data_IF_051007362259
#
_entry.id   IF_051007362259
#
_cell.length_a   1.000
_cell.length_b   1.000
_cell.length_c   1.000
_cell.angle_alpha   90.00
_cell.angle_beta   90.00
_cell.angle_gamma   90.00
#
_symmetry.space_group_name_H-M   'P 1'
#
loop_
_entity.id
_entity.type
_entity.pdbx_description
1 polymer ?
#
# COMPACT_ATOMS: atom_id res chain seq x y z
N UNK A 1 -26.45 -10.47 -8.50
CA UNK A 1 -25.00 -9.78 -7.41
C UNK A 1 -24.82 -8.33 -7.24
N UNK A 2 -24.18 -8.03 -6.34
CA UNK A 2 -23.55 -6.51 -6.27
C UNK A 2 -22.76 -6.32 -7.03
N UNK A 3 -22.68 -5.21 -8.08
CA UNK A 3 -21.85 -4.54 -8.74
C UNK A 3 -20.56 -3.89 -7.92
N UNK A 4 -19.14 -4.44 -7.86
CA UNK A 4 -18.64 -3.74 -7.00
C UNK A 4 -17.50 -2.31 -8.25
N UNK A 5 -17.63 -1.46 -7.34
CA UNK A 5 -17.16 -0.20 -8.09
C UNK A 5 -15.80 -0.29 -7.33
N UNK A 6 -14.44 -0.11 -7.56
CA UNK A 6 -13.32 -0.16 -7.63
C UNK A 6 -12.37 1.51 -7.54
N UNK A 7 -12.37 2.43 -6.71
CA UNK A 7 -11.72 3.77 -7.06
C UNK A 7 -9.88 3.65 -6.95
N UNK A 8 -9.30 4.07 -8.48
CA UNK A 8 -7.51 3.85 -8.22
C UNK A 8 -7.61 5.12 -8.07
N UNK A 9 -6.65 5.91 -6.80
CA UNK A 9 -6.68 7.05 -6.57
C UNK A 9 -5.53 7.64 -7.27
N UNK A 10 -5.79 9.11 -8.07
CA UNK A 10 -4.93 9.03 -8.81
C UNK A 10 -4.67 10.69 -8.68
N UNK A 11 -3.54 10.94 -7.72
CA UNK A 11 -2.64 12.08 -7.26
C UNK A 11 -1.27 12.20 -7.87
N UNK A 12 -1.24 12.02 -9.14
CA UNK A 12 0.13 12.16 -10.05
C UNK A 12 1.64 11.13 -9.46
N UNK A 13 1.31 10.37 -9.12
CA UNK A 13 2.04 9.34 -8.17
C UNK A 13 1.49 8.23 -8.54
N UNK A 14 2.23 7.30 -9.15
CA UNK A 14 1.83 5.51 -8.95
C UNK A 14 1.94 5.04 -10.89
N UNK A 15 1.89 3.65 -10.61
CA UNK A 15 2.02 3.27 -12.15
C UNK A 15 0.23 3.03 -11.84
N UNK A 16 -0.58 4.31 -12.28
CA UNK A 16 -1.95 3.92 -12.57
C UNK A 16 -2.54 3.13 -13.45
N UNK A 17 -1.87 2.66 -14.94
CA UNK A 17 -2.19 2.15 -15.71
C UNK A 17 -1.74 0.46 -15.43
N UNK A 18 -1.25 -0.26 -15.16
CA UNK A 18 -0.56 -1.07 -14.36
C UNK A 18 -1.65 -1.67 -13.47
N UNK A 19 -1.58 -0.86 -12.64
CA UNK A 19 -2.65 -0.76 -11.01
C UNK A 19 -4.14 -1.40 -11.63
N UNK A 20 -4.51 -0.61 -12.68
CA UNK A 20 -6.02 -0.33 -12.97
C UNK A 20 -6.23 -1.65 -14.59
N UNK A 21 -5.28 -2.64 -15.16
CA UNK A 21 -5.01 -3.34 -15.97
C UNK A 21 -4.88 -4.65 -14.69
N UNK A 22 -4.42 -4.77 -13.66
CA UNK A 22 -4.21 -5.91 -12.75
C UNK A 22 -5.63 -6.22 -12.11
N UNK A 23 -6.54 -5.29 -11.40
CA UNK A 23 -8.03 -4.87 -10.97
C UNK A 23 -8.57 -5.31 -12.41
N UNK A 24 -8.70 -4.74 -13.59
CA UNK A 24 -9.73 -5.38 -14.63
C UNK A 24 -9.40 -6.81 -14.95
N UNK A 25 -8.38 -7.14 -14.72
CA UNK A 25 -8.05 -8.87 -15.23
C UNK A 25 -8.64 -9.75 -14.01
N UNK A 26 -8.52 -8.99 -12.58
CA UNK A 26 -8.79 -9.77 -11.60
C UNK A 26 -10.38 -10.12 -11.39
N UNK A 27 -10.74 -8.46 -11.61
CA UNK A 27 -12.52 -9.39 -11.90
C UNK A 27 -12.85 -9.95 -13.03
N UNK A 28 -12.42 -9.91 -13.81
CA UNK A 28 -12.42 -10.92 -15.01
C UNK A 28 -12.18 -12.34 -14.61
N UNK A 29 -11.13 -13.11 -14.34
CA UNK A 29 -10.70 -13.82 -13.73
C UNK A 29 -11.49 -14.43 -12.78
N UNK A 30 -12.02 -13.76 -11.56
CA UNK A 30 -13.00 -14.30 -10.68
C UNK A 30 -14.72 -13.69 -10.74
N UNK A 31 -14.83 -13.87 -11.97
CA UNK A 31 -16.25 -13.67 -12.48
C UNK A 31 -16.91 -12.18 -11.29
N UNK A 32 -16.28 -11.46 -11.41
CA UNK A 32 -17.18 -10.10 -10.56
C UNK A 32 -17.52 -9.44 -11.45
N UNK A 33 -18.66 -9.18 -11.24
CA UNK A 33 -19.20 -7.79 -11.78
C UNK A 33 -19.18 -7.01 -10.91
N UNK A 34 -18.13 -5.57 -11.63
CA UNK A 34 -17.62 -4.61 -11.25
C UNK A 34 -16.92 -3.74 -12.33
N UNK A 35 -16.34 -2.33 -11.78
CA UNK A 35 -16.05 -1.71 -12.51
C UNK A 35 -14.64 -0.58 -11.40
N UNK A 36 -13.29 -0.83 -12.76
CA UNK A 36 -12.35 0.00 -12.08
C UNK A 36 -12.34 1.31 -12.72
N UNK A 37 -12.37 2.39 -11.97
CA UNK A 37 -12.50 3.71 -12.14
C UNK A 37 -11.31 4.51 -11.92
N UNK A 38 -10.31 5.17 -12.25
CA UNK A 38 -9.24 5.54 -12.11
C UNK A 38 -9.61 7.27 -11.69
N UNK A 39 -9.65 7.87 -10.48
CA UNK A 39 -9.76 9.23 -10.36
C UNK A 39 -9.28 10.29 -9.07
N UNK A 40 -9.19 11.51 -9.12
CA UNK A 40 -9.19 12.10 -8.49
C UNK A 40 -9.85 12.94 -7.78
N UNK A 41 -11.78 12.61 -8.34
CA UNK A 41 -12.96 13.19 -7.50
C UNK A 41 -13.33 12.50 -6.12
N UNK A 42 -13.05 13.82 -5.27
CA UNK A 42 -13.76 13.04 -4.02
C UNK A 42 -15.15 12.60 -4.11
N UNK A 43 -16.06 12.84 -4.85
CA UNK A 43 -17.40 12.33 -4.89
C UNK A 43 -17.53 10.50 -5.37
N UNK A 44 -16.85 10.53 -6.62
CA UNK A 44 -16.23 8.79 -7.31
C UNK A 44 -15.87 7.83 -6.46
N UNK A 45 -14.91 8.80 -5.20
CA UNK A 45 -14.32 7.99 -4.29
C UNK A 45 -15.13 7.70 -3.02
N UNK A 46 -15.82 8.91 -2.94
CA UNK A 46 -16.76 8.48 -1.66
C UNK A 46 -17.62 7.48 -1.96
N UNK A 47 -18.38 7.52 -3.69
CA UNK A 47 -19.19 5.98 -3.76
C UNK A 47 -18.34 4.80 -4.20
N UNK A 48 -17.06 4.48 -4.21
CA UNK A 48 -16.11 3.40 -4.08
C UNK A 48 -16.83 2.52 -3.17
N UNK A 49 -16.79 1.30 -3.37
CA UNK A 49 -16.88 0.14 -2.45
C UNK A 49 -15.44 -0.58 -1.86
N UNK A 50 -14.18 0.05 -2.95
CA UNK A 50 -12.95 -0.49 -2.53
C UNK A 50 -12.32 0.76 -3.39
N UNK A 51 -11.03 1.08 -2.35
CA UNK A 51 -9.64 2.16 -2.84
C UNK A 51 -8.58 1.29 -3.18
N UNK A 52 -7.98 1.88 -3.70
CA UNK A 52 -6.20 1.19 -4.11
C UNK A 52 -5.58 2.91 -4.63
N UNK A 53 -4.68 2.93 -3.28
CA UNK A 53 -3.86 4.16 -3.08
C UNK A 53 -2.66 3.63 -3.52
N UNK A 54 -2.09 3.68 -5.13
CA UNK A 54 -0.78 2.99 -5.67
C UNK A 54 0.50 4.35 -5.27
N UNK A 55 1.45 4.10 -5.25
CA UNK A 55 2.69 5.03 -5.07
C UNK A 55 3.57 5.26 -6.00
N UNK A 56 4.39 5.93 -6.29
CA UNK A 56 5.82 5.80 -6.62
C UNK A 56 6.52 6.54 -6.85
N UNK A 57 7.67 7.02 -6.53
CA UNK A 57 8.71 8.18 -6.22
C UNK A 57 9.21 8.30 -4.73
N UNK A 58 8.75 9.62 -4.22
CA UNK A 58 9.55 9.94 -2.81
C UNK A 58 8.51 9.94 -2.10
N UNK A 59 8.38 9.81 -0.64
CA UNK A 59 7.44 9.33 0.23
C UNK A 59 7.14 11.26 0.54
N UNK A 60 7.90 12.11 0.62
CA UNK A 60 7.72 13.61 1.22
C UNK A 60 6.53 14.19 -0.61
N UNK A 61 6.94 14.15 -1.66
CA UNK A 61 6.42 14.04 -2.70
C UNK A 61 5.03 13.69 -2.90
N UNK A 62 4.76 12.08 -3.04
CA UNK A 62 3.75 11.63 -3.00
C UNK A 62 2.35 12.12 -1.96
N UNK A 63 3.00 12.20 -0.19
CA UNK A 63 2.04 12.87 0.28
C UNK A 63 1.87 14.57 0.08
N UNK A 64 3.10 15.61 -0.26
CA UNK A 64 2.72 16.70 -1.01
C UNK A 64 1.37 16.74 -2.40
N UNK A 65 1.58 15.67 -2.70
CA UNK A 65 0.89 16.01 -4.10
C UNK A 65 -1.06 15.42 -3.72
N UNK A 66 -1.06 14.41 -2.79
CA UNK A 66 -2.55 13.71 -2.22
C UNK A 66 -2.80 14.89 -1.34
N UNK A 67 -2.11 15.61 -0.89
CA UNK A 67 -2.56 16.73 -0.01
C UNK A 67 -3.09 17.97 -1.02
N UNK A 68 -2.39 18.03 -2.16
CA UNK A 68 -2.59 18.78 -2.88
C UNK A 68 -4.45 19.10 -3.72
N UNK A 69 -4.50 17.66 -3.85
CA UNK A 69 -5.82 17.84 -4.64
C UNK A 69 -6.87 18.15 -3.19
N UNK A 70 -7.70 18.88 -3.88
CA UNK A 70 -8.69 19.48 -2.66
C UNK A 70 -9.73 18.88 -2.57
N UNK A 71 -10.11 18.20 -1.02
CA UNK A 71 -10.95 17.47 -0.71
C UNK A 71 -10.14 15.76 -0.94
N UNK A 72 -9.57 15.29 -1.50
CA UNK A 72 -9.03 14.04 -2.00
C UNK A 72 -8.72 13.41 -0.62
N UNK A 73 -8.11 13.98 0.14
CA UNK A 73 -7.54 13.15 1.34
C UNK A 73 -8.43 13.19 2.23
N UNK A 74 -9.44 14.12 2.34
CA UNK A 74 -10.57 13.95 3.61
C UNK A 74 -11.72 12.96 3.11
N UNK A 75 -11.99 12.75 2.39
CA UNK A 75 -12.72 11.75 0.95
C UNK A 75 -12.24 10.20 1.68
N UNK A 76 -11.08 10.44 1.55
CA UNK A 76 -10.36 8.72 1.69
C UNK A 76 -10.38 8.45 2.93
N UNK A 77 -9.92 9.39 3.68
CA UNK A 77 -10.12 9.18 5.29
C UNK A 77 -11.73 9.06 6.18
N UNK A 78 -12.44 9.40 5.34
CA UNK A 78 -13.43 9.35 5.82
C UNK A 78 -14.21 8.53 5.14
N UNK A 79 -14.29 7.42 4.09
CA UNK A 79 -14.52 6.20 3.71
C UNK A 79 -13.63 5.40 4.23
N UNK A 80 -12.33 5.36 4.30
CA UNK A 80 -11.98 4.39 5.29
C UNK A 80 -12.19 4.53 6.78
N UNK A 81 -12.06 5.43 7.48
CA UNK A 81 -12.11 5.34 8.70
C UNK A 81 -13.56 5.22 9.31
N UNK A 82 -14.69 6.01 8.56
CA UNK A 82 -15.94 6.09 8.97
C UNK A 82 -16.86 5.01 8.58
N UNK A 83 -16.89 4.66 7.38
CA UNK A 83 -17.48 4.03 6.49
C UNK A 83 -16.73 2.22 6.79
N UNK A 84 -15.25 2.04 6.89
CA UNK A 84 -14.52 0.93 7.18
C UNK A 84 -14.64 0.24 5.51
N UNK A 85 -14.39 1.30 4.25
CA UNK A 85 -13.90 0.87 3.23
C UNK A 85 -12.77 0.16 2.71
N UNK A 86 -12.42 -0.78 2.23
CA UNK A 86 -10.94 -1.48 2.53
C UNK A 86 -10.39 -0.63 1.37
N UNK A 87 -9.21 -0.71 1.87
CA UNK A 87 -8.16 0.24 0.97
C UNK A 87 -6.83 -0.52 0.82
N UNK A 88 -6.52 -0.84 -0.66
CA UNK A 88 -5.11 -1.35 -1.25
C UNK A 88 -4.19 -0.42 -1.20
N UNK A 89 -3.10 -0.40 -0.30
CA UNK A 89 -1.97 0.66 -0.40
C UNK A 89 -0.84 0.00 -1.18
N UNK A 90 -0.39 0.76 -1.97
CA UNK A 90 0.81 0.07 -3.32
C UNK A 90 1.68 0.46 -3.19
N UNK A 91 3.23 0.36 -2.84
CA UNK A 91 4.27 0.89 -2.44
C UNK A 91 4.46 1.70 -1.59
N UNK A 92 4.83 3.30 -1.99
CA UNK A 92 4.51 4.56 -1.37
C UNK A 92 2.94 4.80 -0.70
N UNK A 93 2.21 4.37 -1.78
CA UNK A 93 0.88 4.47 -1.31
C UNK A 93 0.31 3.29 0.00
N UNK A 94 1.09 2.54 0.17
CA UNK A 94 1.15 2.13 1.65
C UNK A 94 2.11 2.65 2.56
N UNK A 95 2.95 3.07 2.21
CA UNK A 95 4.37 4.46 3.14
C UNK A 95 3.43 5.27 3.73
N UNK A 96 2.58 6.03 2.61
CA UNK A 96 1.88 7.08 3.02
C UNK A 96 0.99 7.07 4.19
N UNK A 97 0.39 5.86 4.67
CA UNK A 97 -0.17 5.54 6.04
C UNK A 97 0.42 5.38 7.30
N UNK A 98 1.72 5.19 6.98
CA UNK A 98 2.26 6.10 8.17
C UNK A 98 2.68 7.17 9.17
N UNK A 99 3.14 7.04 10.14
CA UNK A 99 2.89 8.69 10.73
C UNK A 99 3.59 9.54 10.11
N UNK A 100 4.68 8.99 9.78
CA UNK A 100 5.36 9.79 9.22
C UNK A 100 6.61 8.69 8.34
N UNK A 101 8.11 9.48 7.61
CA UNK A 101 8.68 9.35 6.77
C UNK A 101 10.12 9.54 6.33
N UNK A 102 11.50 9.55 7.15
CA UNK A 102 12.54 9.80 6.98
C UNK A 102 13.35 10.02 5.22
N UNK A 103 12.72 9.80 4.48
CA UNK A 103 13.18 9.54 2.74
C UNK A 103 13.83 11.26 2.74
N UNK A 104 14.98 11.18 2.88
CA UNK A 104 15.45 12.53 2.95
C UNK A 104 15.26 13.71 3.74
N UNK A 105 14.09 13.91 3.94
CA UNK A 105 13.74 14.47 5.45
C UNK A 105 12.74 14.00 5.68
N UNK A 106 12.71 14.67 7.18
CA UNK A 106 11.19 14.25 7.90
C UNK A 106 10.13 14.67 7.21
N UNK A 107 9.09 13.75 7.00
CA UNK A 107 7.87 13.86 5.99
C UNK A 107 6.72 13.55 7.02
N UNK A 108 5.60 14.15 7.37
CA UNK A 108 4.30 13.87 7.59
C UNK A 108 3.79 12.25 6.76
N UNK A 109 3.16 11.42 7.18
CA UNK A 109 2.25 10.55 6.39
C UNK A 109 0.75 10.64 6.72
N UNK A 110 -0.33 9.87 6.46
CA UNK A 110 -1.19 10.05 7.12
C UNK A 110 -2.10 9.66 8.62
N UNK A 111 -1.17 8.71 8.76
CA UNK A 111 -1.21 8.66 10.50
C UNK A 111 -2.34 7.38 10.73
N UNK A 112 -2.67 6.89 9.41
CA UNK A 112 -3.32 5.58 10.23
C UNK A 112 -3.22 4.49 10.36
N UNK A 113 -2.03 3.89 10.46
CA UNK A 113 -1.12 3.05 11.56
C UNK A 113 -0.05 3.36 11.91
N UNK A 114 0.59 3.43 13.11
CA UNK A 114 1.29 3.89 13.79
C UNK A 114 2.62 3.42 13.63
N UNK A 115 3.45 4.03 13.22
CA UNK A 115 5.11 3.65 13.05
C UNK A 115 5.49 4.57 11.74
N UNK A 116 7.08 4.58 11.43
CA UNK A 116 7.62 4.96 10.19
C UNK A 116 8.05 4.11 9.37
N UNK A 117 8.37 5.12 8.37
CA UNK A 117 9.03 4.85 7.16
C UNK A 117 10.47 5.29 7.16
N UNK A 118 11.56 4.23 7.30
CA UNK A 118 12.67 4.19 7.63
C UNK A 118 13.66 3.48 6.07
N UNK A 119 14.90 3.88 6.44
CA UNK A 119 15.96 3.10 5.45
C UNK A 119 16.14 1.70 6.24
N UNK A 120 16.40 1.23 4.93
CA UNK A 120 17.23 -0.03 4.84
C UNK A 120 18.28 -0.12 5.21
N UNK A 121 18.36 -0.53 6.87
CA UNK A 121 20.01 -0.74 7.15
C UNK A 121 20.26 -2.34 7.67
N UNK A 122 20.37 -3.04 6.64
CA UNK A 122 20.84 -4.48 6.79
C UNK A 122 22.22 -4.86 7.56
N UNK A 123 22.28 -5.82 8.72
CA UNK A 123 23.61 -6.18 9.63
C UNK A 123 24.65 -6.54 8.35
N UNK A 124 24.31 -7.24 7.65
CA UNK A 124 25.01 -7.59 6.81
C UNK A 124 25.27 -6.91 5.65
N UNK A 125 26.77 -6.41 5.72
CA UNK A 125 27.16 -5.26 4.22
C UNK A 125 27.21 -5.96 2.95
N UNK A 126 27.34 -6.70 3.04
CA UNK A 126 27.08 -7.45 1.40
C UNK A 126 25.87 -7.18 0.80
N UNK A 127 24.81 -7.01 1.21
CA UNK A 127 23.39 -6.62 0.86
C UNK A 127 23.44 -5.20 0.22
N UNK A 128 22.76 -5.13 -0.71
CA UNK A 128 22.92 -4.01 -1.38
C UNK A 128 21.49 -3.22 -1.25
N UNK A 129 21.53 -2.03 -1.54
CA UNK A 129 20.43 -1.12 -1.12
C UNK A 129 20.83 -0.23 -2.18
N UNK A 130 19.83 -0.64 -3.29
CA UNK A 130 18.42 -0.82 -2.71
C UNK A 130 17.89 -2.28 -2.85
N UNK A 131 17.16 -2.56 -1.86
CA UNK A 131 16.62 -4.08 -2.02
C UNK A 131 16.36 -4.02 -3.75
N UNK A 132 16.30 -5.22 -4.67
CA UNK A 132 16.09 -5.75 -5.96
C UNK A 132 16.06 -6.17 -6.14
N UNK A 133 15.15 -7.21 -6.66
CA UNK A 133 15.38 -8.74 -7.08
C UNK A 133 13.34 -9.38 -6.34
N UNK A 134 13.59 -10.91 -7.17
CA UNK A 134 12.88 -11.57 -6.82
C UNK A 134 13.23 -12.20 -5.13
N UNK A 135 11.73 -12.51 -4.16
CA UNK A 135 12.16 -12.73 -2.70
C UNK A 135 11.14 -13.57 -2.54
N UNK A 136 11.06 -14.84 -1.50
CA UNK A 136 9.85 -15.04 -0.84
C UNK A 136 9.19 -14.51 -0.16
N UNK A 137 7.82 -14.58 0.14
CA UNK A 137 7.37 -13.68 1.45
C UNK A 137 6.59 -15.00 2.56
N UNK A 138 7.13 -14.69 3.65
CA UNK A 138 6.51 -15.23 4.63
C UNK A 138 5.75 -13.98 5.46
N UNK A 139 4.60 -14.72 5.91
CA UNK A 139 3.36 -14.01 6.78
C UNK A 139 3.59 -14.38 8.33
N UNK A 140 4.44 -13.40 8.89
CA UNK A 140 4.45 -14.01 10.32
C UNK A 140 3.19 -14.07 11.46
N UNK A 141 1.88 -13.69 10.50
CA UNK A 141 0.39 -14.15 11.26
C UNK A 141 -0.22 -14.23 9.73
N UNK A 142 -1.01 -15.62 9.82
CA UNK A 142 -1.69 -15.48 8.41
C UNK A 142 -2.98 -15.73 9.45
N UNK A 143 -3.85 -14.88 8.73
CA UNK A 143 -5.71 -15.34 9.49
C UNK A 143 -6.63 -15.20 8.65
N UNK A 144 -6.11 -16.27 7.83
CA UNK A 144 -6.26 -17.14 6.03
C UNK A 144 -6.99 -16.55 5.10
N UNK A 145 -6.45 -15.04 4.93
CA UNK A 145 -6.72 -14.26 3.68
C UNK A 145 -5.94 -14.48 2.70
N UNK A 146 -4.80 -14.57 2.94
CA UNK A 146 -3.45 -14.58 2.47
C UNK A 146 -2.88 -15.75 2.25
N UNK A 147 -3.34 -16.75 2.99
CA UNK A 147 -2.02 -18.08 3.10
C UNK A 147 -1.97 -18.42 1.80
N UNK A 148 -2.44 -18.54 0.74
CA UNK A 148 -2.14 -18.50 -0.50
C UNK A 148 -0.90 -18.12 -1.32
N UNK A 149 -0.29 -16.88 -0.70
CA UNK A 149 0.78 -16.16 -0.80
C UNK A 149 1.71 -16.39 -0.19
N UNK A 150 1.09 -16.90 1.14
CA UNK A 150 2.55 -17.52 1.97
C UNK A 150 3.78 -18.61 1.14
N UNK A 151 4.83 -17.95 1.27
CA UNK A 151 5.94 -18.90 0.60
C UNK A 151 6.24 -18.68 -1.12
N UNK A 152 5.36 -17.54 -1.83
CA UNK A 152 5.28 -17.10 -3.16
C UNK A 152 6.80 -16.12 -3.34
N UNK A 153 6.94 -15.72 -4.14
CA UNK A 153 8.11 -14.80 -4.70
C UNK A 153 7.39 -13.89 -5.58
N UNK A 154 7.69 -12.46 -4.85
CA UNK A 154 7.58 -11.16 -5.28
C UNK A 154 8.64 -10.89 -5.72
N UNK A 155 8.52 -9.53 -6.37
CA UNK A 155 9.39 -8.72 -7.14
C UNK A 155 9.61 -7.51 -6.48
N UNK A 156 10.68 -6.95 -5.40
CA UNK A 156 10.99 -5.93 -4.77
C UNK A 156 11.73 -4.72 -5.29
N UNK A 157 11.85 -3.70 -5.00
CA UNK A 157 12.50 -2.80 -5.19
C UNK A 157 12.09 -1.37 -4.93
N UNK A 158 13.33 -1.47 -3.51
CA UNK A 158 12.75 -0.33 -2.50
C UNK A 158 14.08 0.13 -1.61
N UNK A 159 14.49 0.81 -1.28
CA UNK A 159 15.25 1.27 -0.01
C UNK A 159 15.02 1.78 1.28
N UNK A 160 13.32 1.80 1.41
CA UNK A 160 13.22 2.29 2.52
C UNK A 160 11.54 1.19 2.93
N UNK A 161 11.38 1.29 4.24
CA UNK A 161 10.21 0.06 4.62
C UNK A 161 9.59 0.86 5.56
N UNK A 162 8.47 0.12 5.92
CA UNK A 162 7.72 0.89 7.16
C UNK A 162 7.85 -0.29 8.24
N UNK A 163 8.01 0.61 9.40
CA UNK A 163 8.46 0.49 10.60
C UNK A 163 7.00 0.25 11.53
N UNK A 164 6.24 -0.77 11.39
CA UNK A 164 5.00 -0.66 11.91
C UNK A 164 5.11 -0.65 13.40
N UNK A 165 4.87 0.13 14.53
CA UNK A 165 5.03 -0.25 16.00
C UNK A 165 3.87 -1.53 16.63
N UNK A 166 2.86 -1.10 15.95
CA UNK A 166 1.81 -2.16 16.73
C UNK A 166 0.63 -2.59 14.93
N UNK A 167 0.97 -4.19 15.36
CA UNK A 167 0.52 -5.29 14.03
C UNK A 167 -0.96 -5.46 14.68
N UNK A 168 -1.12 -5.40 16.03
CA UNK A 168 -2.10 -6.34 16.74
C UNK A 168 -3.10 -4.71 16.80
N UNK A 169 -4.17 -5.83 15.91
CA UNK A 169 -5.93 -4.83 16.49
C UNK A 169 -6.22 -3.83 15.66
N UNK A 170 -5.28 -3.37 14.63
CA UNK A 170 -5.84 -2.50 13.49
C UNK A 170 -7.33 -3.07 12.85
N UNK A 171 -8.62 -3.29 13.19
CA UNK A 171 -9.18 -3.35 12.99
C UNK A 171 -9.90 -2.81 11.24
N UNK A 172 -8.74 -2.49 10.78
CA UNK A 172 -8.76 -1.33 9.32
C UNK A 172 -8.62 -2.52 8.49
N UNK A 173 -9.21 -2.65 7.83
CA UNK A 173 -9.42 -3.60 6.27
C UNK A 173 -8.43 -2.99 5.26
N UNK A 174 -7.50 -2.43 5.91
CA UNK A 174 -5.96 -2.53 5.41
C UNK A 174 -5.54 -3.22 4.70
N UNK A 175 -5.87 -3.51 2.89
CA UNK A 175 -4.88 -4.75 2.78
C UNK A 175 -3.33 -3.87 2.23
N UNK A 176 -2.59 -4.86 2.91
CA UNK A 176 -0.97 -4.30 3.03
C UNK A 176 -0.40 -5.09 1.87
N UNK A 177 -0.53 -4.37 0.44
CA UNK A 177 0.88 -4.86 -0.37
C UNK A 177 1.93 -4.10 -0.28
N UNK A 178 3.14 -4.82 -0.01
CA UNK A 178 4.38 -3.97 0.72
C UNK A 178 5.36 -4.66 -0.25
N UNK A 179 6.36 -3.71 -0.59
CA UNK A 179 7.57 -3.79 -0.82
C UNK A 179 8.56 -3.55 0.70
N UNK A 180 7.77 -3.53 1.96
CA UNK A 180 7.94 -2.88 3.11
C UNK A 180 7.90 -4.25 4.18
N UNK A 181 9.96 -4.20 4.07
CA UNK A 181 9.99 -5.55 4.85
C UNK A 181 11.36 -5.38 5.59
N UNK A 182 11.62 -5.79 6.68
CA UNK A 182 12.46 -5.90 7.18
C UNK A 182 13.27 -6.84 6.81
N UNK A 183 14.13 -6.39 6.55
CA UNK A 183 15.38 -7.65 5.36
C UNK A 183 16.26 -8.60 6.62
N UNK A 184 15.75 -9.62 7.05
CA UNK A 184 16.45 -10.72 7.93
C UNK A 184 17.83 -11.65 7.03
N UNK A 185 18.57 -12.15 8.23
CA UNK A 185 19.96 -12.05 7.64
C UNK A 185 20.00 -13.69 7.21
N UNK A 186 19.17 -14.14 6.67
CA UNK A 186 18.53 -15.60 6.13
C UNK A 186 17.15 -15.61 4.74
N UNK A 187 17.67 -14.90 4.20
CA UNK A 187 16.89 -15.20 2.60
C UNK A 187 14.84 -15.22 2.72
N UNK A 188 14.83 -15.02 3.77
CA UNK A 188 12.98 -15.16 3.82
C UNK A 188 13.01 -13.47 4.61
N UNK A 189 12.06 -13.61 3.85
CA UNK A 189 11.02 -11.74 4.27
C UNK A 189 9.89 -11.80 5.24
N UNK A 190 9.99 -11.40 6.08
CA UNK A 190 8.74 -11.09 6.96
C UNK A 190 7.59 -10.28 6.94
N UNK A 191 6.27 -10.44 6.39
CA UNK A 191 5.04 -9.07 6.42
C UNK A 191 5.00 -9.54 7.92
N UNK A 192 4.98 -8.30 8.52
CA UNK A 192 4.47 -7.91 10.06
C UNK A 192 3.28 -7.94 10.02
#
# INVERSE_FOLDING_TARGET
MRNINIAIINYECGNIHSARKAFELALTELDISGSVTVTNDPEIIFKADKLVLPGVGAFSECFNKLKSVKGLSESITERVHDHGVPILGICIGLQLLADKGFENIESKGLGWISGQVENLCPDDKNLKIPHMGWNEVNFKRDDGRFSDLNGEDFYFVHSYYFNAKNTIGTDFRILIWTSSIKLYTERVMEIA
#
